data_IF_253242473099
#
_entry.id   IF_253242473099
#
_cell.length_a   1.000
_cell.length_b   1.000
_cell.length_c   1.000
_cell.angle_alpha   90.00
_cell.angle_beta   90.00
_cell.angle_gamma   90.00
#
_symmetry.space_group_name_H-M   'P 1'
#
loop_
_entity.id
_entity.type
_entity.pdbx_description
1 polymer ?
#
# COMPACT_ATOMS: atom_id res chain seq x y z
N UNK A 1 -69.93 -3.43 47.05
CA UNK A 1 -68.63 -4.55 46.86
C UNK A 1 -68.02 -4.20 45.13
N UNK A 2 -66.60 -3.67 44.95
CA UNK A 2 -66.10 -3.71 44.59
C UNK A 2 -66.82 -4.19 42.90
N UNK A 3 -66.26 -3.30 42.11
CA UNK A 3 -65.77 -4.19 40.91
C UNK A 3 -65.65 -2.44 39.93
N UNK A 4 -64.35 -2.40 39.16
CA UNK A 4 -63.36 -1.70 38.24
C UNK A 4 -62.41 -0.89 38.64
N UNK A 5 -61.50 -2.16 38.56
CA UNK A 5 -59.93 -1.50 37.81
C UNK A 5 -59.03 -3.04 37.07
N UNK A 6 -58.67 -2.44 35.84
CA UNK A 6 -57.71 -2.93 34.76
C UNK A 6 -58.23 -2.65 33.60
N UNK A 7 -57.71 -1.74 32.83
CA UNK A 7 -57.45 -1.72 31.22
C UNK A 7 -56.85 -0.65 31.02
N UNK A 8 -55.56 0.35 31.42
CA UNK A 8 -54.74 1.09 31.01
C UNK A 8 -53.36 0.84 30.79
N UNK A 9 -52.67 -0.13 31.17
CA UNK A 9 -51.21 0.18 31.00
C UNK A 9 -50.50 -1.27 29.89
N UNK A 10 -51.53 -1.70 28.99
CA UNK A 10 -50.32 -2.30 27.71
C UNK A 10 -50.10 -1.58 26.39
N UNK A 11 -51.05 -0.29 26.05
CA UNK A 11 -50.62 0.04 25.07
C UNK A 11 -49.61 1.28 25.31
N UNK A 12 -48.85 1.72 26.05
CA UNK A 12 -47.74 2.51 26.50
C UNK A 12 -46.37 2.03 26.20
N UNK A 13 -46.39 0.83 26.30
CA UNK A 13 -45.15 0.12 26.57
C UNK A 13 -45.00 -0.79 24.72
N UNK A 14 -45.69 -0.81 24.18
CA UNK A 14 -45.76 -1.02 22.90
C UNK A 14 -45.29 0.28 22.04
N UNK A 15 -45.72 1.42 22.18
CA UNK A 15 -45.16 2.76 21.69
C UNK A 15 -43.96 3.30 21.55
N UNK A 16 -43.64 2.91 22.85
CA UNK A 16 -42.26 3.24 23.39
C UNK A 16 -41.48 2.62 22.71
N UNK A 17 -41.66 1.16 22.91
CA UNK A 17 -41.05 -0.18 21.66
C UNK A 17 -40.78 -0.02 20.75
N UNK A 18 -41.51 0.45 19.47
CA UNK A 18 -41.96 1.17 18.26
C UNK A 18 -40.71 2.34 18.36
N UNK A 19 -40.86 3.47 19.06
CA UNK A 19 -40.09 4.44 19.12
C UNK A 19 -38.81 4.17 19.57
N UNK A 20 -38.61 3.85 20.30
CA UNK A 20 -36.82 2.61 20.55
C UNK A 20 -36.34 2.37 19.37
N UNK A 21 -37.09 1.55 18.60
CA UNK A 21 -36.91 0.18 17.53
C UNK A 21 -36.76 1.46 16.13
N UNK A 22 -37.16 2.42 15.76
CA UNK A 22 -37.06 3.12 14.54
C UNK A 22 -36.30 4.56 15.28
N UNK A 23 -35.81 4.96 16.13
CA UNK A 23 -34.48 5.67 16.75
C UNK A 23 -33.02 5.10 16.43
N UNK A 24 -33.40 3.54 16.94
CA UNK A 24 -31.82 2.64 16.61
C UNK A 24 -31.71 2.74 15.62
N UNK A 25 -33.12 2.27 14.38
CA UNK A 25 -32.26 1.99 13.03
C UNK A 25 -32.15 3.52 12.22
N UNK A 26 -32.74 4.51 12.30
CA UNK A 26 -32.12 6.17 11.90
C UNK A 26 -30.64 6.17 12.43
N UNK A 27 -30.26 6.03 13.95
CA UNK A 27 -28.84 6.04 14.30
C UNK A 27 -28.09 5.18 13.20
N UNK A 28 -28.33 4.00 13.27
CA UNK A 28 -27.65 2.92 12.18
C UNK A 28 -27.20 3.53 10.71
N UNK A 29 -28.65 4.05 10.52
CA UNK A 29 -28.49 4.49 8.64
C UNK A 29 -27.31 5.81 8.89
N UNK A 30 -27.51 6.85 9.35
CA UNK A 30 -26.11 7.69 9.55
C UNK A 30 -24.92 7.48 9.94
N UNK A 31 -24.61 6.24 10.64
CA UNK A 31 -23.48 5.98 10.31
C UNK A 31 -22.94 5.30 9.35
N UNK A 32 -24.12 4.59 8.53
CA UNK A 32 -22.99 4.35 7.00
C UNK A 32 -22.74 4.86 6.04
N UNK A 33 -23.32 6.52 6.18
CA UNK A 33 -22.42 7.14 5.24
C UNK A 33 -21.03 7.56 5.13
N UNK A 34 -20.47 7.77 6.48
CA UNK A 34 -19.25 8.53 6.79
C UNK A 34 -18.42 7.31 6.56
N UNK A 35 -18.74 6.19 6.45
CA UNK A 35 -17.40 4.82 5.99
C UNK A 35 -17.73 4.53 4.59
N UNK A 36 -18.65 5.23 3.88
CA UNK A 36 -18.60 4.88 2.78
C UNK A 36 -17.78 6.36 2.46
N UNK A 37 -18.06 7.42 2.48
CA UNK A 37 -17.62 8.41 2.16
C UNK A 37 -16.05 8.45 2.31
N UNK A 38 -15.16 7.96 3.39
CA UNK A 38 -13.61 7.51 3.91
C UNK A 38 -13.20 6.45 2.33
N UNK A 39 -14.17 5.29 2.15
CA UNK A 39 -13.46 4.36 1.01
C UNK A 39 -13.97 5.43 -0.57
N UNK A 40 -15.14 6.00 -0.49
CA UNK A 40 -14.90 6.94 -1.87
C UNK A 40 -13.74 7.78 -2.20
N UNK A 41 -13.00 8.70 -0.57
CA UNK A 41 -12.34 9.72 -0.58
C UNK A 41 -10.89 9.12 -0.86
N UNK A 42 -10.47 7.76 -0.52
CA UNK A 42 -9.53 6.97 -0.83
C UNK A 42 -9.08 6.92 -2.19
N UNK A 43 -10.71 5.77 -2.76
CA UNK A 43 -10.87 5.47 -4.02
C UNK A 43 -10.56 6.93 -5.11
N UNK A 44 -10.89 7.63 -4.99
CA UNK A 44 -10.54 8.87 -5.78
C UNK A 44 -9.05 9.31 -5.48
N UNK A 45 -8.38 8.78 -4.64
CA UNK A 45 -6.77 9.63 -4.84
C UNK A 45 -5.82 8.30 -5.86
N UNK A 46 -5.18 9.15 -6.42
CA UNK A 46 -4.05 8.27 -7.67
C UNK A 46 -3.12 7.93 -6.85
N UNK A 47 -2.47 6.76 -7.16
CA UNK A 47 -1.24 6.20 -6.93
C UNK A 47 -0.33 6.00 -7.75
N UNK A 48 0.97 6.49 -7.82
CA UNK A 48 1.73 6.11 -9.14
C UNK A 48 3.04 5.85 -8.55
N UNK A 49 3.70 4.40 -9.15
CA UNK A 49 5.22 4.00 -8.43
C UNK A 49 6.22 5.45 -9.10
N UNK A 50 7.13 5.68 -8.54
CA UNK A 50 8.14 6.26 -9.39
C UNK A 50 9.57 5.90 -9.60
N UNK A 51 10.05 5.36 -8.65
CA UNK A 51 11.46 4.69 -8.75
C UNK A 51 11.41 4.31 -8.04
N UNK A 52 12.64 2.98 -7.84
CA UNK A 52 13.32 2.45 -6.29
C UNK A 52 14.39 3.80 -5.73
N UNK A 53 14.49 4.30 -4.59
CA UNK A 53 16.11 4.83 -4.03
C UNK A 53 16.66 3.98 -3.13
N UNK A 54 17.85 4.44 -2.28
CA UNK A 54 18.58 4.13 -2.09
C UNK A 54 18.98 2.29 -2.44
N UNK A 55 18.77 2.13 -3.80
CA UNK A 55 19.36 0.69 -3.71
C UNK A 55 20.56 0.17 -3.48
N UNK A 56 20.50 -1.06 -2.78
CA UNK A 56 21.50 -1.60 -2.13
C UNK A 56 21.15 -2.91 -2.93
N UNK A 57 22.68 -3.95 -3.15
CA UNK A 57 22.57 -5.52 -3.35
C UNK A 57 23.59 -5.93 -2.03
N UNK A 58 23.55 -6.57 -1.50
CA UNK A 58 24.57 -7.14 -0.22
C UNK A 58 24.98 -6.52 0.33
N UNK A 59 24.54 -4.91 0.80
CA UNK A 59 24.91 -3.90 1.34
C UNK A 59 25.73 -2.73 0.64
N UNK A 60 25.83 -3.09 -1.02
CA UNK A 60 26.38 -2.21 -1.60
C UNK A 60 25.41 -1.35 -2.33
N UNK A 61 25.74 -0.09 -1.96
CA UNK A 61 25.14 1.00 -2.96
C UNK A 61 25.24 0.98 -4.40
N UNK A 62 24.32 0.34 -5.19
CA UNK A 62 24.43 0.27 -6.31
C UNK A 62 23.77 1.75 -7.37
N UNK A 63 23.73 2.88 -6.56
CA UNK A 63 23.18 4.13 -7.18
C UNK A 63 24.72 4.78 -7.54
N UNK A 64 25.76 4.34 -7.11
CA UNK A 64 27.19 4.97 -7.74
C UNK A 64 28.06 3.82 -8.89
N UNK A 65 27.12 2.98 -9.07
CA UNK A 65 27.54 2.15 -9.99
C UNK A 65 27.43 2.21 -10.90
N UNK A 66 27.86 3.09 -12.09
CA UNK A 66 27.47 3.67 -13.35
C UNK A 66 27.88 2.43 -14.55
N UNK A 67 29.34 1.71 -13.99
CA UNK A 67 29.39 0.38 -15.01
C UNK A 67 30.23 -0.32 -14.13
N UNK A 68 30.75 -1.75 -14.82
CA UNK A 68 31.12 -2.88 -14.12
C UNK A 68 32.53 -2.36 -13.02
N UNK A 69 33.43 -1.39 -13.70
CA UNK A 69 34.39 -0.76 -13.30
C UNK A 69 34.47 -0.11 -12.59
N UNK A 70 33.40 0.54 -12.23
CA UNK A 70 32.73 0.90 -10.85
C UNK A 70 32.97 0.29 -9.58
N UNK A 71 32.89 -1.18 -9.82
CA UNK A 71 32.41 -2.05 -8.75
C UNK A 71 34.17 -2.22 -8.06
N UNK A 72 34.68 -1.74 -7.14
CA UNK A 72 35.80 -2.25 -6.09
C UNK A 72 36.10 -3.48 -6.37
N UNK A 73 37.12 -4.26 -6.44
CA UNK A 73 37.72 -5.43 -6.27
C UNK A 73 37.34 -6.01 -5.19
N UNK A 74 36.84 -5.53 -3.67
CA UNK A 74 36.27 -6.08 -2.74
C UNK A 74 34.99 -6.18 -2.92
N UNK A 75 33.38 -5.10 -3.29
CA UNK A 75 32.66 -5.56 -3.61
C UNK A 75 32.17 -6.84 -4.81
N UNK A 76 32.85 -6.70 -5.65
CA UNK A 76 32.83 -7.92 -6.80
C UNK A 76 33.30 -9.02 -6.04
N UNK A 77 34.12 -9.03 -5.25
CA UNK A 77 34.31 -10.26 -4.77
C UNK A 77 33.39 -10.69 -3.62
N UNK A 78 32.71 -9.61 -2.46
CA UNK A 78 31.49 -10.01 -1.85
C UNK A 78 29.95 -10.42 -3.30
N UNK A 79 30.08 -9.69 -3.69
CA UNK A 79 29.12 -10.12 -4.91
C UNK A 79 28.86 -11.91 -5.85
N UNK A 80 30.57 -12.04 -5.79
CA UNK A 80 30.57 -13.23 -6.77
C UNK A 80 30.30 -14.30 -5.11
N UNK A 81 30.82 -14.11 -3.88
CA UNK A 81 30.88 -15.22 -2.72
C UNK A 81 29.47 -15.17 -2.34
N UNK A 82 28.42 -13.97 -2.13
CA UNK A 82 26.69 -13.82 -1.94
C UNK A 82 26.14 -14.76 -3.59
N UNK A 83 26.63 -14.59 -4.09
CA UNK A 83 26.31 -15.43 -5.33
C UNK A 83 26.54 -17.22 -5.41
N UNK A 84 27.44 -16.85 -4.99
CA UNK A 84 27.98 -18.46 -5.07
C UNK A 84 27.15 -19.31 -3.42
N UNK A 85 26.75 -18.54 -2.67
CA UNK A 85 25.53 -19.39 -1.75
C UNK A 85 24.01 -19.32 -1.98
N UNK A 86 23.89 -19.06 -2.96
CA UNK A 86 22.68 -18.90 -3.68
C UNK A 86 21.59 -17.33 -3.43
N UNK A 87 22.07 -17.10 -2.45
CA UNK A 87 21.55 -15.35 -1.67
C UNK A 87 22.08 -14.11 -2.54
N UNK A 88 21.18 -13.57 -2.65
CA UNK A 88 21.86 -11.82 -3.03
C UNK A 88 20.60 -10.57 -2.71
N UNK A 89 20.78 -10.86 -1.47
CA UNK A 89 19.58 -9.30 -0.60
C UNK A 89 19.74 -8.24 -1.40
N UNK A 90 18.69 -7.71 -1.53
CA UNK A 90 18.32 -6.27 -2.15
C UNK A 90 17.67 -5.76 -1.51
N UNK A 91 17.77 -4.60 -0.65
CA UNK A 91 17.23 -3.71 -0.31
C UNK A 91 17.07 -2.20 -0.48
N UNK A 92 15.63 -1.65 -0.34
CA UNK A 92 15.72 -0.47 -1.38
C UNK A 92 14.34 0.83 -1.01
N UNK A 93 13.67 1.44 -1.18
CA UNK A 93 12.96 2.42 -0.84
C UNK A 93 11.79 2.30 -2.19
N UNK A 94 10.45 2.09 -1.96
CA UNK A 94 9.68 1.95 -3.49
C UNK A 94 8.94 3.19 -3.30
N UNK A 95 9.77 4.18 -3.89
CA UNK A 95 8.96 5.85 -4.00
C UNK A 95 6.93 5.59 -4.53
N UNK A 96 6.39 5.71 -3.64
CA UNK A 96 5.15 5.96 -4.40
C UNK A 96 4.61 7.17 -4.14
N UNK A 97 4.23 7.93 -5.39
CA UNK A 97 3.23 9.33 -5.29
C UNK A 97 1.81 9.08 -5.13
N UNK A 98 1.51 9.65 -4.59
CA UNK A 98 -0.33 9.75 -3.87
C UNK A 98 -0.81 11.05 -4.15
N UNK A 99 -1.51 10.97 -4.98
CA UNK A 99 -2.51 12.74 -5.24
C UNK A 99 -3.86 12.05 -4.89
N UNK A 100 -4.02 12.89 -3.72
CA UNK A 100 -5.31 13.50 -3.51
C UNK A 100 -6.06 14.59 -4.07
N UNK A 101 -6.91 14.79 -5.26
CA UNK A 101 -7.46 15.77 -5.95
C UNK A 101 -7.49 16.95 -5.23
N UNK A 102 -8.04 18.31 -5.68
CA UNK A 102 -8.39 18.92 -4.86
C UNK A 102 -10.07 18.69 -4.68
N UNK A 103 -10.68 18.76 -5.76
CA UNK A 103 -12.29 18.44 -5.85
C UNK A 103 -12.71 17.47 -5.11
N UNK A 104 -11.72 16.58 -4.03
CA UNK A 104 -12.02 15.71 -3.02
C UNK A 104 -12.68 16.04 -1.76
N UNK A 105 -11.45 17.32 -1.31
CA UNK A 105 -12.34 18.38 -0.91
C UNK A 105 -11.80 17.91 0.53
N UNK A 106 -11.78 16.71 0.91
CA UNK A 106 -11.36 15.94 2.42
C UNK A 106 -10.45 14.98 2.25
N UNK A 107 -9.51 15.18 3.31
CA UNK A 107 -8.27 14.26 3.84
C UNK A 107 -8.60 12.97 3.87
N UNK A 108 -7.73 11.70 2.75
CA UNK A 108 -7.61 10.46 3.36
C UNK A 108 -7.15 10.33 4.15
N UNK A 109 -7.60 8.73 4.59
CA UNK A 109 -6.29 8.20 5.72
C UNK A 109 -6.13 6.93 4.68
N UNK A 110 -5.21 6.56 4.82
CA UNK A 110 -4.72 5.13 4.47
C UNK A 110 -3.52 4.58 5.55
N UNK A 111 -4.76 3.74 6.23
CA UNK A 111 -4.15 3.05 7.44
C UNK A 111 -2.98 1.64 7.51
N UNK A 112 -3.16 1.23 6.24
CA UNK A 112 -2.44 -0.10 5.96
C UNK A 112 -2.48 -0.11 4.40
N UNK A 113 -1.39 -0.94 3.71
CA UNK A 113 -0.89 -0.84 2.46
C UNK A 113 -0.04 -2.15 2.34
N UNK A 114 -1.00 -3.32 1.92
CA UNK A 114 -0.26 -4.24 1.92
C UNK A 114 -0.77 -4.68 0.66
N UNK A 115 0.82 -5.13 -0.48
CA UNK A 115 0.64 -5.48 -1.34
C UNK A 115 1.84 -5.97 -1.83
N UNK A 116 1.71 -7.47 -2.52
CA UNK A 116 2.81 -8.13 -3.71
C UNK A 116 3.45 -6.82 -4.84
N UNK A 117 4.70 -7.32 -4.60
CA UNK A 117 5.70 -6.41 -5.56
C UNK A 117 5.85 -7.29 -6.67
N UNK A 118 5.76 -6.81 -8.42
CA UNK A 118 6.16 -7.96 -9.02
C UNK A 118 7.05 -6.39 -9.56
N UNK A 119 8.18 -7.19 -10.03
CA UNK A 119 9.53 -7.10 -10.97
C UNK A 119 9.52 -7.60 -12.47
N UNK A 120 9.23 -7.18 -13.39
CA UNK A 120 9.26 -7.71 -14.94
C UNK A 120 7.68 -8.62 -15.05
N UNK A 121 7.16 -8.66 -14.13
CA UNK A 121 5.70 -9.29 -13.92
C UNK A 121 6.15 -10.71 -13.33
N UNK A 122 7.03 -10.42 -12.42
CA UNK A 122 7.35 -11.81 -11.49
C UNK A 122 6.72 -11.63 -10.10
N UNK A 123 5.98 -12.30 -9.71
CA UNK A 123 5.71 -12.14 -8.06
C UNK A 123 6.97 -12.19 -7.33
N UNK A 124 7.44 -11.28 -6.30
CA UNK A 124 8.40 -11.64 -5.66
C UNK A 124 8.24 -11.34 -4.01
N UNK A 125 7.61 -9.93 -3.20
CA UNK A 125 7.66 -10.23 -1.80
C UNK A 125 6.28 -9.03 -1.27
N UNK A 126 6.62 -9.80 -0.35
CA UNK A 126 4.90 -8.33 0.29
C UNK A 126 5.48 -7.16 0.39
N UNK A 127 4.93 -5.91 0.28
CA UNK A 127 5.33 -5.11 0.61
C UNK A 127 4.66 -3.92 1.48
N UNK A 128 4.92 -3.16 2.22
CA UNK A 128 3.68 -2.58 3.44
C UNK A 128 4.02 -1.03 3.67
N UNK A 129 3.31 -0.02 4.10
CA UNK A 129 3.40 1.37 4.40
C UNK A 129 3.87 0.87 6.09
N UNK A 130 4.93 1.58 6.74
CA UNK A 130 5.89 1.60 7.54
C UNK A 130 4.98 2.41 8.49
N UNK A 131 3.84 3.28 8.24
CA UNK A 131 2.53 4.10 9.16
C UNK A 131 1.74 4.68 8.27
N UNK A 132 0.69 4.74 8.86
CA UNK A 132 -0.58 5.58 8.32
C UNK A 132 -0.41 6.48 8.46
N UNK A 133 -1.04 6.63 6.89
CA UNK A 133 -0.68 8.31 5.42
C UNK A 133 -1.64 8.78 5.96
N UNK A 134 -1.89 10.35 6.04
CA UNK A 134 -2.78 11.36 5.86
C UNK A 134 -2.58 12.01 4.59
N UNK A 135 -3.95 12.24 3.79
CA UNK A 135 -3.48 12.40 2.39
C UNK A 135 -4.56 13.86 2.02
N UNK A 136 -3.80 14.75 2.56
CA UNK A 136 -5.02 15.82 2.54
C UNK A 136 -5.16 16.47 0.90
N UNK A 137 -5.99 17.21 0.56
CA UNK A 137 -6.46 17.09 -1.23
C UNK A 137 -5.20 18.33 -1.76
N UNK A 138 -4.30 18.05 -2.57
CA UNK A 138 -3.78 18.97 -2.78
C UNK A 138 -3.25 18.59 -4.42
N UNK A 139 -3.01 19.97 -5.37
CA UNK A 139 -2.71 19.66 -6.87
C UNK A 139 -0.58 18.72 -6.78
N UNK A 140 0.17 18.72 -5.64
CA UNK A 140 1.55 18.37 -5.58
C UNK A 140 1.03 16.96 -4.98
N UNK A 141 1.57 15.65 -5.39
CA UNK A 141 1.45 14.47 -4.75
C UNK A 141 2.40 14.44 -3.49
N UNK A 142 1.72 14.13 -2.19
CA UNK A 142 2.24 13.26 -1.29
C UNK A 142 3.33 11.62 -1.88
N UNK A 143 4.68 11.94 -1.20
CA UNK A 143 5.48 10.93 -1.85
C UNK A 143 5.56 10.50 -0.37
N UNK A 144 5.33 8.82 -0.30
CA UNK A 144 5.26 7.69 0.03
C UNK A 144 6.79 6.67 0.12
N UNK A 145 7.74 6.54 1.17
CA UNK A 145 8.43 5.52 0.88
C UNK A 145 7.83 4.35 1.28
N UNK A 146 8.26 2.78 1.16
CA UNK A 146 7.67 1.52 0.79
C UNK A 146 9.30 0.90 1.21
N UNK A 147 9.73 0.68 2.21
CA UNK A 147 10.48 -0.23 2.22
C UNK A 147 10.45 -1.62 1.89
N UNK A 148 11.55 -1.91 0.88
CA UNK A 148 11.52 -3.49 0.47
C UNK A 148 12.60 -4.13 0.86
N UNK A 149 12.71 -5.32 0.78
CA UNK A 149 13.86 -6.03 1.49
C UNK A 149 13.64 -7.51 0.43
N UNK A 150 14.25 -8.16 -0.80
CA UNK A 150 13.82 -8.87 -1.45
C UNK A 150 15.48 -9.72 -1.72
N UNK A 151 15.34 -10.83 -1.76
CA UNK A 151 16.71 -11.95 -2.38
C UNK A 151 16.21 -11.57 -3.86
N UNK A 152 17.37 -11.32 -4.99
CA UNK A 152 16.89 -11.67 -6.39
C UNK A 152 17.96 -12.58 -6.94
N UNK A 153 18.45 -13.78 -5.76
CA UNK A 153 18.92 -14.96 -6.23
C UNK A 153 17.10 -15.84 -5.97
N UNK A 154 16.22 -15.23 -5.26
CA UNK A 154 15.50 -16.64 -5.07
C UNK A 154 14.48 -16.49 -6.16
N UNK A 155 14.44 -15.44 -7.03
CA UNK A 155 13.24 -14.90 -7.91
C UNK A 155 14.09 -14.64 -9.38
N UNK A 156 15.20 -14.66 -9.32
CA UNK A 156 16.14 -14.40 -10.60
C UNK A 156 17.23 -15.19 -10.70
N UNK A 157 17.69 -16.01 -10.41
CA UNK A 157 18.77 -16.31 -9.81
C UNK A 157 19.21 -17.36 -11.05
N UNK A 158 18.15 -17.86 -12.01
CA UNK A 158 18.27 -18.32 -13.56
C UNK A 158 19.04 -16.96 -14.40
N UNK A 159 19.44 -15.78 -14.18
CA UNK A 159 19.75 -15.43 -14.87
C UNK A 159 21.12 -14.86 -15.18
N UNK A 160 21.70 -15.78 -13.56
CA UNK A 160 23.42 -15.56 -13.56
C UNK A 160 23.65 -14.59 -12.46
N UNK A 161 25.14 -14.28 -12.60
CA UNK A 161 25.41 -13.18 -11.67
C UNK A 161 25.33 -11.96 -12.26
N UNK A 162 25.79 -11.72 -13.27
CA UNK A 162 25.78 -10.54 -14.65
C UNK A 162 24.50 -10.01 -15.12
N UNK A 163 23.16 -11.37 -14.55
CA UNK A 163 21.91 -10.84 -15.25
C UNK A 163 21.35 -10.18 -13.94
N UNK A 164 21.94 -10.57 -12.81
CA UNK A 164 21.61 -10.18 -11.20
C UNK A 164 21.99 -8.58 -10.95
N UNK A 165 23.05 -8.74 -11.50
CA UNK A 165 23.75 -6.88 -11.23
C UNK A 165 22.86 -6.28 -12.22
N UNK A 166 22.96 -6.43 -13.59
CA UNK A 166 22.05 -5.82 -14.65
C UNK A 166 20.23 -5.67 -14.33
N UNK A 167 19.57 -6.47 -13.48
CA UNK A 167 18.73 -6.41 -12.81
C UNK A 167 18.21 -5.67 -11.83
N UNK A 168 19.13 -5.29 -10.81
CA UNK A 168 19.40 -4.92 -9.45
C UNK A 168 19.71 -3.03 -10.43
N UNK A 169 20.88 -2.76 -10.92
CA UNK A 169 21.07 -0.99 -11.73
C UNK A 169 19.83 -0.78 -12.76
N UNK A 170 18.99 -1.72 -13.48
CA UNK A 170 17.74 -1.55 -14.17
C UNK A 170 16.41 -0.73 -12.73
N UNK A 171 16.37 -1.59 -11.81
CA UNK A 171 15.37 -1.02 -10.84
C UNK A 171 15.99 -0.24 -10.01
N UNK A 172 16.86 -0.01 -9.52
CA UNK A 172 18.18 1.58 -9.39
C UNK A 172 18.06 2.61 -10.30
N UNK A 173 17.44 2.13 -11.28
CA UNK A 173 17.46 3.42 -12.04
C UNK A 173 18.75 3.75 -12.80
N UNK A 174 19.79 3.13 -13.01
CA UNK A 174 21.26 3.31 -13.56
C UNK A 174 20.99 2.68 -15.00
N UNK A 175 20.38 2.10 -15.84
CA UNK A 175 20.12 1.51 -16.98
C UNK A 175 18.86 2.35 -17.79
N UNK A 176 19.19 2.50 -18.95
CA UNK A 176 18.61 2.55 -20.13
C UNK A 176 17.23 1.84 -20.18
N UNK A 177 17.42 0.68 -19.95
CA UNK A 177 16.31 -0.29 -19.75
C UNK A 177 15.31 -0.31 -18.75
N UNK A 178 14.29 0.03 -19.30
CA UNK A 178 13.24 0.08 -18.13
C UNK A 178 12.78 -1.44 -17.03
N UNK A 179 13.20 -0.97 -16.01
CA UNK A 179 12.50 -2.15 -15.14
C UNK A 179 10.76 -1.85 -15.17
N UNK A 180 10.23 -2.87 -15.19
CA UNK A 180 8.63 -2.19 -14.81
C UNK A 180 8.58 -3.31 -13.44
N UNK A 181 7.93 -1.83 -12.31
CA UNK A 181 8.01 -2.31 -11.23
C UNK A 181 5.89 -1.93 -11.29
N UNK A 182 5.33 -3.20 -10.53
CA UNK A 182 4.32 -3.43 -10.38
C UNK A 182 3.65 -3.42 -8.60
N UNK A 183 2.72 -2.89 -8.29
CA UNK A 183 2.61 -2.98 -6.46
C UNK A 183 1.11 -3.18 -7.01
N UNK A 184 0.88 -4.63 -6.33
CA UNK A 184 -0.76 -5.17 -6.26
C UNK A 184 -1.09 -5.10 -4.78
N UNK A 185 -1.90 -3.80 -4.48
CA UNK A 185 -2.09 -3.52 -2.88
C UNK A 185 -3.44 -3.64 -2.58
N UNK A 186 -3.91 -4.59 -1.42
CA UNK A 186 -4.84 -3.68 -0.82
C UNK A 186 -5.11 -3.05 -0.02
N UNK A 187 -5.41 -1.85 0.00
CA UNK A 187 -5.44 -0.45 1.24
C UNK A 187 -6.76 -1.14 2.29
N UNK A 188 -6.12 -0.32 3.48
CA UNK A 188 -7.06 -0.80 4.69
C UNK A 188 -7.14 0.64 4.56
N UNK A 189 -8.08 1.19 5.32
CA UNK A 189 -8.27 2.70 5.69
C UNK A 189 -9.05 2.73 7.11
N UNK A 190 -8.85 3.63 7.66
CA UNK A 190 -9.56 3.31 9.58
C UNK A 190 -10.71 4.63 8.85
N UNK A 191 -11.81 3.55 9.92
CA UNK A 191 -13.40 4.36 9.79
C UNK A 191 -13.76 4.07 11.47
N UNK A 192 -14.57 5.36 12.21
CA UNK A 192 -15.16 5.22 12.97
C UNK A 192 -15.39 3.88 13.53
N UNK A 193 -15.61 2.90 12.80
CA UNK A 193 -16.40 1.47 13.53
C UNK A 193 -14.98 0.48 13.54
N UNK A 194 -13.88 1.12 12.83
CA UNK A 194 -12.57 0.11 13.33
C UNK A 194 -12.10 0.27 11.64
N UNK A 195 -10.71 -0.95 11.37
CA UNK A 195 -10.14 -0.66 9.93
C UNK A 195 -11.02 -1.82 8.92
N UNK A 196 -11.31 -0.56 7.59
CA UNK A 196 -11.92 -1.32 6.77
C UNK A 196 -10.75 -1.72 5.31
N UNK A 197 -10.54 -2.85 5.24
CA UNK A 197 -9.89 -3.57 3.96
C UNK A 197 -10.57 -3.14 2.77
N UNK A 198 -10.44 -2.53 1.31
CA UNK A 198 -10.75 -2.68 0.14
C UNK A 198 -11.48 -4.19 -0.22
N UNK A 199 -12.13 -4.15 -1.16
CA UNK A 199 -12.97 -4.91 -1.76
C UNK A 199 -12.16 -5.78 -2.86
N UNK A 200 -11.21 -5.06 -3.44
CA UNK A 200 -10.81 -5.77 -4.19
C UNK A 200 -8.83 -5.04 -4.64
N UNK A 201 -8.15 -5.67 -5.18
CA UNK A 201 -6.76 -5.33 -4.83
C UNK A 201 -6.55 -4.32 -6.23
N UNK A 202 -5.43 -2.92 -5.78
CA UNK A 202 -5.47 -1.87 -6.91
C UNK A 202 -4.06 -2.30 -7.23
N UNK A 203 -3.89 -2.20 -8.64
CA UNK A 203 -2.21 -2.43 -9.18
C UNK A 203 -2.08 -0.81 -9.56
N UNK A 204 -1.08 -0.75 -8.43
CA UNK A 204 -0.16 0.60 -8.50
C UNK A 204 0.89 0.14 -9.33
N UNK A 205 1.22 0.82 -10.77
CA UNK A 205 2.33 0.98 -11.79
C UNK A 205 3.21 2.65 -11.93
N UNK A 206 4.26 1.96 -12.63
CA UNK A 206 5.34 3.36 -12.58
C UNK A 206 5.09 4.07 -13.88
N UNK A 207 3.71 3.56 -14.61
CA UNK A 207 3.50 4.39 -16.35
C UNK A 207 2.83 5.12 -16.02
N UNK A 208 1.68 5.74 -15.09
CA UNK A 208 0.72 6.19 -14.98
C UNK A 208 0.06 6.09 -13.46
N UNK A 209 -0.55 7.23 -13.37
CA UNK A 209 -1.64 8.03 -12.02
C UNK A 209 -2.64 6.66 -12.45
N UNK A 210 -2.92 5.85 -11.30
CA UNK A 210 -4.18 5.48 -11.28
C UNK A 210 -5.17 5.43 -10.16
#
# INVERSE_FOLDING_TARGET
>A
MQHLHAVRTHSTSLIRRFTLSVACISLLMLSSCTQLQQMVNLAKCQFKLENAADFRVSGIDVSRIRSYSDIGLMDAAKLVYQFSQKSMPATFNLKMAVRNPKANGQTASLLKLDGKLFINGTETVMVSNPAAISIPPSDVPLMVDLPVSVDLYKFFGERGLQGLINLAAQIGGLSAEPTTLTLRARPTIDTPIGPVAYPNDIDIISTEFR
#
